data_IF_102956897839
#
_entry.id   IF_102956897839
#
_cell.length_a   1.000
_cell.length_b   1.000
_cell.length_c   1.000
_cell.angle_alpha   90.00
_cell.angle_beta   90.00
_cell.angle_gamma   90.00
#
_symmetry.space_group_name_H-M   'P 1'
#
loop_
_entity.id
_entity.type
_entity.pdbx_description
1 polymer ?
#
# COMPACT_ATOMS: atom_id res chain seq x y z
N UNK A 1 -5.65 -7.21 -17.60
CA UNK A 1 -5.37 -7.20 -19.11
C UNK A 1 -5.95 -8.73 -19.29
N UNK A 2 -6.49 -8.78 -20.59
CA UNK A 2 -7.21 -9.93 -21.19
C UNK A 2 -6.07 -10.69 -22.73
N UNK A 3 -5.72 -11.61 -22.46
CA UNK A 3 -5.01 -12.40 -23.61
C UNK A 3 -5.45 -12.55 -24.71
N UNK A 4 -5.37 -13.03 -25.87
CA UNK A 4 -5.62 -13.47 -27.13
C UNK A 4 -6.57 -14.95 -27.01
N UNK A 5 -6.64 -16.15 -25.87
CA UNK A 5 -7.03 -16.84 -25.70
C UNK A 5 -7.74 -16.97 -24.98
N UNK A 6 -8.15 -15.87 -24.06
CA UNK A 6 -9.57 -15.32 -23.20
C UNK A 6 -8.90 -15.84 -21.93
N UNK A 7 -7.92 -15.88 -21.51
CA UNK A 7 -7.16 -15.84 -20.23
C UNK A 7 -7.00 -14.29 -19.65
N UNK A 8 -7.23 -14.49 -18.79
CA UNK A 8 -6.82 -12.65 -17.81
C UNK A 8 -5.99 -12.85 -17.08
N UNK A 9 -5.03 -11.71 -16.87
CA UNK A 9 -4.19 -11.84 -16.19
C UNK A 9 -4.06 -10.00 -15.09
N UNK A 10 -4.39 -9.99 -14.02
CA UNK A 10 -4.30 -8.88 -13.19
C UNK A 10 -3.01 -8.42 -12.59
N UNK A 11 -2.61 -7.10 -13.11
CA UNK A 11 -1.71 -6.23 -12.46
C UNK A 11 -1.50 -5.73 -11.48
N UNK A 12 -1.25 -5.86 -10.32
CA UNK A 12 -0.80 -4.88 -9.30
C UNK A 12 0.76 -4.43 -9.21
N UNK A 13 0.21 -3.27 -9.35
CA UNK A 13 1.82 -2.22 -9.81
C UNK A 13 2.08 -1.38 -8.87
N UNK A 14 3.42 -1.48 -7.94
CA UNK A 14 3.36 -0.92 -6.96
C UNK A 14 4.74 0.12 -7.08
N UNK A 15 4.76 1.06 -6.34
CA UNK A 15 5.70 2.33 -6.71
C UNK A 15 7.32 1.47 -6.16
N UNK A 16 8.18 1.69 -7.00
CA UNK A 16 10.03 1.45 -6.62
C UNK A 16 10.78 2.12 -5.27
N UNK A 17 9.91 3.26 -5.23
CA UNK A 17 10.65 4.25 -4.58
C UNK A 17 10.55 3.66 -2.78
N UNK A 18 11.89 4.05 -2.07
CA UNK A 18 11.75 3.62 -0.93
C UNK A 18 10.83 3.87 0.40
N UNK A 19 10.45 5.04 0.26
CA UNK A 19 8.82 5.28 0.76
C UNK A 19 7.96 4.27 0.49
N UNK A 20 8.28 3.31 -0.37
CA UNK A 20 6.37 2.37 -0.31
C UNK A 20 7.37 1.09 0.03
N UNK A 21 7.76 0.81 1.04
CA UNK A 21 8.33 -0.28 1.70
C UNK A 21 6.59 -1.35 1.94
N UNK A 22 6.33 -0.76 2.51
CA UNK A 22 4.98 -1.30 3.00
C UNK A 22 4.24 -1.52 2.19
N UNK A 23 3.56 -0.55 1.15
CA UNK A 23 3.03 -1.13 -0.13
C UNK A 23 3.72 -2.25 -0.97
N UNK A 24 4.59 -2.47 -1.27
CA UNK A 24 5.33 -3.80 -2.01
C UNK A 24 5.58 -4.82 -0.65
N UNK A 25 5.61 -4.85 0.33
CA UNK A 25 4.91 -6.06 1.20
C UNK A 25 3.38 -6.20 1.74
N UNK A 26 2.59 -5.67 1.01
CA UNK A 26 1.11 -5.84 1.06
C UNK A 26 0.92 -6.42 -0.30
N UNK A 27 1.56 -6.05 -1.19
CA UNK A 27 1.39 -6.76 -2.54
C UNK A 27 1.93 -7.80 -2.96
N UNK A 28 2.78 -8.52 -2.15
CA UNK A 28 3.47 -9.57 -2.48
C UNK A 28 2.98 -10.27 -1.46
N UNK A 29 1.82 -10.14 -0.43
CA UNK A 29 0.83 -10.94 -0.10
C UNK A 29 -0.29 -11.30 -0.47
N UNK A 30 -0.93 -10.52 -1.42
CA UNK A 30 -2.16 -10.27 -2.01
C UNK A 30 -2.09 -10.84 -4.10
N UNK A 31 -0.69 -11.71 -3.94
CA UNK A 31 -0.26 -11.80 -5.48
C UNK A 31 0.17 -13.37 -5.50
N UNK A 32 0.14 -13.94 -6.48
CA UNK A 32 0.46 -15.33 -6.81
C UNK A 32 1.43 -15.59 -7.53
N UNK A 33 1.86 -14.31 -7.77
CA UNK A 33 3.33 -14.33 -8.69
C UNK A 33 4.14 -13.04 -8.36
N UNK A 34 4.79 -12.71 -8.66
CA UNK A 34 5.47 -11.84 -8.09
C UNK A 34 6.82 -11.46 -10.03
N UNK A 35 6.65 -10.32 -10.62
CA UNK A 35 7.31 -9.97 -11.31
C UNK A 35 8.36 -8.60 -11.21
N UNK A 36 10.11 -9.23 -10.88
CA UNK A 36 10.40 -8.50 -10.12
C UNK A 36 11.04 -7.74 -11.67
N UNK A 37 11.39 -6.79 -11.81
CA UNK A 37 11.77 -5.87 -13.30
C UNK A 37 13.45 -5.10 -12.48
N UNK A 38 14.30 -5.53 -13.08
CA UNK A 38 15.53 -5.41 -13.35
C UNK A 38 16.47 -4.51 -14.54
N UNK A 39 16.95 -3.29 -13.73
CA UNK A 39 17.17 -2.55 -15.65
C UNK A 39 18.47 -3.30 -15.64
N UNK A 40 18.87 -3.59 -17.29
CA UNK A 40 19.95 -4.43 -18.01
C UNK A 40 20.88 -3.15 -17.93
N UNK A 41 21.00 -2.31 -17.66
CA UNK A 41 21.77 -0.66 -17.89
C UNK A 41 22.35 -0.01 -16.85
N UNK A 42 22.29 -1.53 -15.52
CA UNK A 42 22.07 -0.89 -14.37
C UNK A 42 22.89 -1.81 -13.41
N UNK A 43 22.96 -1.76 -12.06
CA UNK A 43 23.11 -2.96 -11.04
C UNK A 43 21.49 -3.19 -10.33
N UNK A 44 22.07 -4.21 -9.58
CA UNK A 44 20.66 -4.59 -8.49
C UNK A 44 20.82 -4.27 -7.63
N UNK A 45 19.70 -2.73 -7.83
CA UNK A 45 19.73 -2.26 -6.47
C UNK A 45 19.01 -2.29 -5.38
N UNK A 46 19.50 -1.96 -4.34
CA UNK A 46 18.83 -1.67 -2.88
C UNK A 46 16.94 -2.24 -2.88
N UNK A 47 16.77 -1.55 -3.42
CA UNK A 47 15.15 -1.25 -3.63
C UNK A 47 14.88 -2.73 -5.04
N UNK A 48 15.79 -3.53 -5.21
CA UNK A 48 15.56 -4.54 -5.78
C UNK A 48 15.84 -5.74 -5.06
N UNK A 49 16.61 -5.23 -4.00
CA UNK A 49 17.00 -6.56 -3.12
C UNK A 49 15.47 -6.40 -2.15
N UNK A 50 15.00 -5.83 -2.01
CA UNK A 50 13.73 -5.82 -0.60
C UNK A 50 12.68 -6.13 -1.65
N UNK A 51 12.64 -5.95 -2.98
CA UNK A 51 11.41 -6.44 -3.47
C UNK A 51 11.30 -7.88 -3.83
N UNK A 52 12.81 -8.43 -3.80
CA UNK A 52 13.38 -9.71 -3.63
C UNK A 52 12.49 -10.47 -2.27
N UNK A 53 13.05 -9.71 -1.20
CA UNK A 53 13.48 -10.32 -0.03
C UNK A 53 11.64 -10.23 0.25
N UNK A 54 10.75 -9.62 -0.03
CA UNK A 54 9.52 -9.48 -0.33
C UNK A 54 8.39 -10.32 -0.53
N UNK A 55 9.17 -10.64 -1.63
CA UNK A 55 8.39 -11.93 -2.14
C UNK A 55 8.54 -13.21 -1.57
N UNK A 56 9.96 -13.30 -1.69
CA UNK A 56 10.71 -14.48 -0.95
C UNK A 56 10.10 -14.68 0.83
N UNK A 57 9.72 -13.68 1.72
CA UNK A 57 9.50 -13.75 2.36
C UNK A 57 7.18 -14.63 2.68
N UNK A 58 6.67 -13.72 1.70
CA UNK A 58 5.75 -14.46 1.15
C UNK A 58 5.61 -15.45 0.80
N UNK A 59 6.63 -15.87 0.21
CA UNK A 59 6.47 -17.01 -0.60
C UNK A 59 5.86 -17.21 -1.72
N UNK A 60 5.79 -16.23 -2.28
CA UNK A 60 5.79 -15.96 -3.66
C UNK A 60 6.92 -16.35 -5.15
N UNK A 61 6.29 -17.23 -5.82
CA UNK A 61 7.19 -17.19 -7.11
C UNK A 61 7.24 -16.22 -7.64
N UNK A 62 8.85 -15.96 -7.93
CA UNK A 62 9.50 -14.86 -8.88
C UNK A 62 9.66 -15.34 -10.13
N UNK A 63 9.14 -14.21 -11.12
CA UNK A 63 9.89 -14.30 -12.68
C UNK A 63 10.62 -13.30 -12.45
N UNK A 64 11.73 -13.12 -13.36
CA UNK A 64 12.48 -11.93 -13.43
C UNK A 64 12.54 -11.50 -14.55
N UNK A 65 12.41 -9.95 -14.60
CA UNK A 65 12.30 -8.95 -15.95
C UNK A 65 13.48 -8.29 -16.39
N UNK A 66 14.51 -8.41 -17.41
CA UNK A 66 15.32 -8.14 -16.74
C UNK A 66 15.21 -6.80 -18.32
N UNK A 67 14.90 -5.83 -18.06
CA UNK A 67 14.53 -4.24 -18.72
C UNK A 67 15.73 -3.72 -19.18
N UNK A 68 15.63 -2.64 -20.34
CA UNK A 68 16.10 -1.53 -21.13
C UNK A 68 16.95 -2.82 -22.03
N UNK A 69 17.13 -3.80 -22.15
CA UNK A 69 18.15 -4.27 -23.15
C UNK A 69 18.40 -3.27 -24.83
N UNK A 70 17.69 -2.68 -24.89
CA UNK A 70 17.75 -1.86 -26.23
C UNK A 70 19.00 -0.84 -26.02
N UNK A 71 19.57 -1.18 -24.85
CA UNK A 71 20.23 0.32 -24.43
C UNK A 71 21.83 0.04 -24.89
N UNK A 72 22.86 0.84 -25.41
CA UNK A 72 24.14 0.06 -25.38
C UNK A 72 24.86 -0.03 -24.40
N UNK A 73 24.38 0.21 -23.34
CA UNK A 73 25.10 -0.21 -21.91
C UNK A 73 24.70 -1.26 -21.32
N UNK A 74 23.61 -1.93 -22.09
CA UNK A 74 22.99 -3.08 -21.03
C UNK A 74 23.81 -4.44 -21.28
N UNK A 75 23.92 -5.60 -20.29
CA UNK A 75 24.76 -5.89 -20.19
C UNK A 75 23.56 -6.73 -19.48
N UNK A 76 22.89 -7.76 -20.14
CA UNK A 76 21.83 -8.88 -19.26
C UNK A 76 22.36 -9.61 -17.95
N UNK A 77 23.96 -10.47 -18.67
CA UNK A 77 24.74 -11.31 -18.09
C UNK A 77 24.94 -11.10 -17.24
N UNK A 78 25.70 -9.60 -16.68
CA UNK A 78 25.85 -9.25 -15.73
C UNK A 78 24.73 -9.15 -14.13
N UNK A 79 23.79 -9.13 -14.54
CA UNK A 79 22.50 -8.91 -14.05
C UNK A 79 22.31 -10.68 -13.26
N UNK A 80 22.09 -11.48 -14.45
CA UNK A 80 21.97 -12.51 -14.52
C UNK A 80 23.24 -13.61 -13.35
N UNK A 81 24.23 -12.77 -13.54
CA UNK A 81 25.67 -13.28 -12.08
C UNK A 81 25.34 -12.50 -10.92
N UNK A 82 24.97 -11.49 -10.92
CA UNK A 82 24.15 -10.52 -9.27
C UNK A 82 23.47 -11.09 -8.75
N UNK A 83 22.15 -11.78 -9.60
CA UNK A 83 21.17 -12.57 -9.11
C UNK A 83 21.77 -13.43 -8.96
N UNK A 84 22.46 -14.67 -9.18
CA UNK A 84 23.42 -15.94 -8.89
C UNK A 84 24.23 -15.78 -7.69
N UNK A 85 24.60 -14.79 -7.51
CA UNK A 85 25.45 -14.47 -6.16
C UNK A 85 24.68 -14.11 -4.44
N UNK A 86 23.38 -13.78 -4.77
CA UNK A 86 22.34 -13.92 -4.46
C UNK A 86 21.55 -15.28 -4.15
N UNK A 87 22.02 -16.13 -4.75
CA UNK A 87 21.23 -17.47 -4.95
C UNK A 87 20.24 -17.78 -5.47
N UNK A 88 19.87 -16.64 -6.11
CA UNK A 88 18.54 -16.24 -7.21
C UNK A 88 19.17 -16.93 -8.91
N UNK A 89 19.66 -18.01 -8.79
CA UNK A 89 20.07 -18.78 -10.15
C UNK A 89 18.97 -18.50 -11.37
N UNK A 90 19.20 -18.26 -12.47
CA UNK A 90 18.07 -18.23 -13.20
C UNK A 90 18.12 -19.44 -14.14
N UNK A 91 16.93 -19.85 -14.67
CA UNK A 91 16.25 -20.88 -15.63
C UNK A 91 17.56 -21.28 -17.06
N UNK A 92 18.08 -19.94 -17.44
CA UNK A 92 19.05 -19.54 -18.38
C UNK A 92 20.27 -20.63 -17.65
N UNK A 93 20.85 -20.52 -16.77
CA UNK A 93 22.16 -20.90 -16.32
C UNK A 93 21.48 -22.24 -15.28
N UNK A 94 20.52 -22.95 -15.67
CA UNK A 94 20.28 -24.01 -14.86
C UNK A 94 19.63 -23.97 -13.26
N UNK A 95 19.26 -22.58 -12.83
CA UNK A 95 18.39 -22.63 -12.07
C UNK A 95 17.15 -22.63 -12.07
N UNK A 96 16.15 -22.48 -10.84
CA UNK A 96 14.90 -22.46 -10.70
C UNK A 96 14.08 -21.49 -11.39
N UNK A 97 14.79 -20.42 -11.30
CA UNK A 97 13.68 -18.92 -11.33
C UNK A 97 13.88 -18.61 -12.90
N UNK A 98 12.68 -18.51 -13.12
CA UNK A 98 12.43 -18.24 -14.73
C UNK A 98 12.76 -16.51 -14.86
N UNK A 99 13.71 -15.96 -15.65
CA UNK A 99 13.76 -14.76 -16.04
C UNK A 99 13.56 -14.74 -17.83
N UNK A 100 13.36 -13.04 -18.05
CA UNK A 100 13.01 -12.88 -19.37
C UNK A 100 13.67 -11.85 -20.13
N UNK A 101 14.74 -11.39 -20.97
CA UNK A 101 14.93 -9.79 -21.19
C UNK A 101 13.95 -9.04 -22.15
N UNK A 102 13.83 -8.16 -21.59
CA UNK A 102 12.51 -7.02 -22.49
C UNK A 102 13.30 -5.87 -22.73
N UNK A 103 12.53 -5.49 -23.64
CA UNK A 103 12.49 -3.68 -24.11
C UNK A 103 11.26 -3.34 -23.62
N UNK A 104 11.01 -3.07 -22.42
CA UNK A 104 9.35 -2.24 -22.47
C UNK A 104 9.17 -1.19 -23.37
N UNK A 105 9.79 -0.25 -23.83
CA UNK A 105 10.05 0.98 -24.33
C UNK A 105 9.51 0.40 -26.12
N UNK A 106 10.59 -1.15 -26.24
CA UNK A 106 10.28 -1.53 -27.93
C UNK A 106 9.42 -2.34 -28.37
N UNK A 107 8.78 -2.82 -26.89
CA UNK A 107 7.88 -3.88 -26.55
C UNK A 107 8.20 -5.20 -27.05
N UNK A 108 9.60 -5.44 -27.02
CA UNK A 108 10.73 -6.55 -27.33
C UNK A 108 10.67 -7.60 -25.78
N UNK A 109 10.12 -8.71 -26.68
CA UNK A 109 10.37 -9.71 -25.26
C UNK A 109 9.01 -9.61 -24.26
N UNK A 110 8.20 -8.65 -24.68
CA UNK A 110 7.11 -9.16 -22.85
C UNK A 110 5.98 -10.03 -23.15
N UNK A 111 5.96 -10.53 -24.51
CA UNK A 111 4.45 -11.44 -25.25
C UNK A 111 5.69 -12.78 -24.31
N UNK A 112 6.61 -13.03 -24.66
CA UNK A 112 7.58 -14.33 -24.14
C UNK A 112 7.75 -13.99 -22.40
N UNK A 113 7.70 -12.59 -21.57
CA UNK A 113 7.83 -12.81 -20.25
C UNK A 113 6.39 -12.92 -19.79
N UNK A 114 4.66 -12.69 -20.49
CA UNK A 114 3.54 -13.54 -20.73
C UNK A 114 3.64 -14.33 -20.12
N UNK A 115 4.17 -15.47 -21.17
CA UNK A 115 3.76 -16.68 -21.18
C UNK A 115 4.62 -17.41 -20.41
N UNK A 116 5.92 -17.35 -19.81
CA UNK A 116 6.66 -17.52 -18.83
C UNK A 116 5.75 -17.43 -17.23
N UNK A 117 4.81 -16.18 -17.03
CA UNK A 117 4.15 -16.08 -16.15
C UNK A 117 3.04 -16.74 -16.12
N UNK A 118 2.16 -17.09 -17.09
CA UNK A 118 1.22 -17.85 -17.36
C UNK A 118 2.04 -19.36 -17.38
N UNK A 119 2.87 -20.11 -17.76
CA UNK A 119 3.79 -21.08 -17.26
C UNK A 119 3.93 -21.44 -15.82
N UNK A 120 4.60 -20.04 -15.25
CA UNK A 120 4.12 -20.51 -14.04
C UNK A 120 3.01 -20.71 -12.87
N UNK A 121 2.01 -19.60 -13.70
CA UNK A 121 0.76 -19.85 -13.17
C UNK A 121 -0.19 -21.22 -12.80
N UNK A 122 0.17 -22.20 -13.92
CA UNK A 122 0.07 -23.69 -14.52
C UNK A 122 0.63 -24.33 -13.43
N UNK A 123 1.78 -24.48 -12.96
CA UNK A 123 2.20 -24.78 -11.90
C UNK A 123 1.80 -24.68 -10.76
N UNK A 124 1.16 -23.42 -10.44
CA UNK A 124 0.88 -23.26 -8.86
C UNK A 124 -1.18 -23.58 -9.04
N UNK A 125 -1.40 -24.32 -10.10
CA UNK A 125 -2.91 -24.89 -9.81
C UNK A 125 -3.89 -24.24 -9.34
N UNK A 126 -3.85 -22.94 -9.60
CA UNK A 126 -4.60 -21.49 -9.03
C UNK A 126 -6.29 -22.06 -9.14
N UNK A 127 -6.77 -21.82 -8.05
CA UNK A 127 -8.46 -22.22 -7.99
C UNK A 127 -9.51 -21.23 -7.70
N UNK A 128 -10.39 -21.11 -7.87
CA UNK A 128 -11.14 -20.02 -7.41
C UNK A 128 -12.68 -21.03 -7.69
N UNK A 129 -13.13 -20.53 -6.94
CA UNK A 129 -14.93 -21.02 -6.35
C UNK A 129 -15.87 -19.57 -7.02
N UNK A 130 -16.53 -19.36 -8.31
CA UNK A 130 -16.60 -17.89 -7.91
C UNK A 130 -18.10 -17.93 -7.43
N UNK A 131 -18.77 -19.24 -7.08
CA UNK A 131 -20.17 -19.60 -6.78
C UNK A 131 -20.28 -19.50 -4.83
N UNK A 132 -19.57 -18.57 -4.43
CA UNK A 132 -19.74 -17.85 -2.96
C UNK A 132 -19.64 -16.70 -3.03
N UNK A 133 -19.77 -16.22 -1.83
CA UNK A 133 -19.35 -14.62 -0.64
C UNK A 133 -18.36 -14.64 -1.25
N UNK A 134 -18.31 -13.29 -1.74
CA UNK A 134 -16.99 -12.61 -2.63
C UNK A 134 -16.12 -12.41 -1.04
N UNK A 135 -14.82 -12.86 -1.15
CA UNK A 135 -13.79 -12.34 0.07
C UNK A 135 -12.55 -11.78 -1.14
N UNK A 136 -11.42 -10.83 -0.58
CA UNK A 136 -10.75 -10.78 -0.76
C UNK A 136 -9.41 -9.16 -0.35
N UNK A 137 -8.97 -8.94 -0.83
CA UNK A 137 -8.25 -7.43 -0.12
C UNK A 137 -8.44 -5.85 -0.40
N UNK A 138 -8.46 -5.43 0.11
CA UNK A 138 -8.28 -3.94 0.47
C UNK A 138 -7.06 -3.49 -0.56
N UNK A 139 -6.71 -2.85 -1.69
CA UNK A 139 -5.52 -2.41 -2.16
C UNK A 139 -5.35 -1.20 -1.91
N UNK A 140 -6.53 -0.26 -2.04
CA UNK A 140 -6.27 1.51 -1.84
C UNK A 140 -7.58 1.62 -1.15
N UNK A 141 -7.42 2.58 -0.08
CA UNK A 141 -8.55 3.79 0.09
C UNK A 141 -7.87 5.07 -0.63
N UNK A 142 -9.10 6.17 -0.99
CA UNK A 142 -9.40 7.15 -1.04
C UNK A 142 -10.41 7.88 -0.80
N UNK A 143 -10.31 8.89 -0.57
CA UNK A 143 -12.05 10.09 -0.43
C UNK A 143 -12.09 10.78 -1.35
N UNK A 144 -12.98 10.50 -2.76
CA UNK A 144 -13.28 11.28 -3.39
C UNK A 144 -14.36 12.50 -2.98
N UNK A 145 -14.15 13.81 -3.67
CA UNK A 145 -15.08 14.66 -3.30
C UNK A 145 -16.50 14.69 -3.73
N UNK A 146 -16.75 14.04 -4.62
CA UNK A 146 -18.22 13.98 -5.45
C UNK A 146 -18.80 12.19 -4.81
N UNK A 147 -18.01 11.32 -4.93
CA UNK A 147 -18.63 9.90 -4.58
C UNK A 147 -18.69 9.41 -2.95
N UNK A 148 -17.68 10.35 -2.71
CA UNK A 148 -17.29 9.88 -0.87
C UNK A 148 -16.48 8.73 -0.43
N UNK A 149 -16.44 7.77 -0.18
CA UNK A 149 -15.13 6.93 0.69
C UNK A 149 -15.01 5.97 -0.97
N UNK A 150 -14.43 6.15 -1.66
CA UNK A 150 -13.52 4.53 -2.38
C UNK A 150 -12.64 4.03 -1.91
N UNK A 151 -13.03 2.41 -2.50
CA UNK A 151 -12.01 1.10 -2.11
C UNK A 151 -11.43 0.54 -3.40
N UNK A 152 -10.78 0.64 -3.73
CA UNK A 152 -9.85 -0.70 -4.56
C UNK A 152 -9.95 -1.62 -3.91
N UNK A 153 -11.15 -2.77 -4.69
CA UNK A 153 -10.49 -4.52 -3.89
C UNK A 153 -10.31 -5.28 -5.07
N UNK A 154 -9.10 -6.28 -4.46
CA UNK A 154 -9.04 -7.40 -5.54
C UNK A 154 -10.05 -8.54 -4.75
N UNK A 155 -10.75 -9.06 -5.57
CA UNK A 155 -11.33 -10.45 -5.61
C UNK A 155 -10.44 -11.70 -5.30
N UNK A 156 -10.40 -12.48 -4.18
CA UNK A 156 -9.91 -13.51 -4.14
C UNK A 156 -10.62 -14.79 -4.54
N UNK A 157 -11.65 -14.58 -3.90
CA UNK A 157 -12.62 -15.65 -4.21
C UNK A 157 -14.15 -15.48 -4.24
N UNK A 158 -15.21 -16.02 -4.86
CA UNK A 158 -16.76 -15.45 -4.78
C UNK A 158 -16.59 -14.56 -5.74
N UNK A 159 -17.89 -13.83 -5.86
CA UNK A 159 -18.49 -12.95 -6.85
C UNK A 159 -19.14 -11.87 -6.08
N UNK A 160 -18.32 -10.57 -6.19
CA UNK A 160 -18.27 -9.60 -5.34
C UNK A 160 -19.78 -8.74 -6.47
N UNK A 161 -20.90 -7.95 -6.00
CA UNK A 161 -22.30 -7.69 -6.69
C UNK A 161 -22.51 -6.58 -6.18
N UNK A 162 -23.15 -5.72 -6.97
CA UNK A 162 -24.11 -4.33 -6.35
C UNK A 162 -24.92 -4.38 -5.58
N UNK A 163 -24.95 -4.44 -4.37
CA UNK A 163 -25.90 -4.29 -3.45
C UNK A 163 -25.53 -4.83 -1.83
N UNK A 164 -24.36 -6.07 -2.21
CA UNK A 164 -23.55 -7.24 -1.30
C UNK A 164 -23.47 -5.68 0.05
N UNK A 165 -23.31 -6.11 0.97
CA UNK A 165 -22.90 -5.77 2.60
C UNK A 165 -21.47 -6.03 2.64
N UNK A 166 -20.52 -5.45 2.67
CA UNK A 166 -18.99 -5.31 2.73
C UNK A 166 -18.89 -4.80 3.90
N UNK A 167 -17.89 -5.90 4.74
CA UNK A 167 -16.78 -5.42 5.94
C UNK A 167 -15.93 -5.56 5.71
N UNK A 168 -14.96 -4.19 6.11
CA UNK A 168 -13.41 -4.25 5.69
C UNK A 168 -12.74 -3.68 6.84
N UNK A 169 -11.92 -4.46 7.92
CA UNK A 169 -11.04 -3.90 9.02
C UNK A 169 -12.22 -2.96 9.99
N UNK A 170 -12.05 -1.86 9.67
CA UNK A 170 -13.46 -1.22 11.13
C UNK A 170 -14.15 -0.50 10.19
N UNK A 171 -14.35 -0.43 8.93
CA UNK A 171 -15.31 -0.15 7.64
C UNK A 171 -16.19 -1.22 7.36
N UNK A 172 -18.18 -0.61 7.07
CA UNK A 172 -18.79 -1.55 6.50
C UNK A 172 -19.90 -0.66 5.83
N UNK A 173 -20.09 -1.55 4.85
CA UNK A 173 -21.71 -0.84 4.10
C UNK A 173 -21.97 -1.48 3.34
N UNK A 174 -23.50 -0.91 2.68
CA UNK A 174 -23.97 -1.59 1.23
C UNK A 174 -23.12 -0.87 0.05
N UNK A 175 -22.66 -1.60 -1.21
CA UNK A 175 -22.12 -1.66 -2.19
C UNK A 175 -22.86 -0.90 -3.44
N UNK A 176 -22.94 0.41 -3.32
CA UNK A 176 -23.77 1.21 -3.87
C UNK A 176 -23.80 0.91 -5.65
N UNK A 177 -22.27 0.98 -5.83
CA UNK A 177 -21.69 1.00 -7.13
C UNK A 177 -20.50 0.36 -7.39
N UNK A 178 -20.19 -0.54 -8.49
CA UNK A 178 -18.79 -0.66 -8.30
C UNK A 178 -18.39 -0.48 -10.11
N UNK A 179 -17.33 -0.23 -10.55
CA UNK A 179 -16.65 0.13 -11.50
C UNK A 179 -15.24 -0.60 -11.75
N UNK A 180 -14.82 -0.80 -13.06
CA UNK A 180 -13.70 -1.25 -13.09
C UNK A 180 -12.43 -0.54 -13.57
N UNK A 181 -11.27 -1.45 -13.77
CA UNK A 181 -9.73 -0.07 -13.87
C UNK A 181 -9.96 0.98 -15.31
N UNK A 182 -11.13 0.34 -15.66
CA UNK A 182 -11.56 1.92 -17.21
C UNK A 182 -12.34 2.87 -16.19
N UNK A 183 -12.74 2.53 -14.91
CA UNK A 183 -14.21 3.55 -14.61
C UNK A 183 -15.09 3.41 -14.99
N UNK A 184 -15.54 2.23 -15.77
CA UNK A 184 -16.98 2.04 -16.37
C UNK A 184 -17.36 1.25 -15.16
N UNK A 185 -19.26 1.30 -15.18
CA UNK A 185 -20.05 1.01 -14.12
C UNK A 185 -20.07 -0.87 -14.61
N UNK A 186 -19.59 -1.76 -13.32
CA UNK A 186 -19.73 -3.19 -13.62
C UNK A 186 -21.19 -3.32 -12.59
N UNK A 187 -21.73 -4.34 -12.57
CA UNK A 187 -22.52 -5.41 -11.35
C UNK A 187 -21.72 -6.24 -10.68
N UNK A 188 -21.05 -7.03 -11.20
CA UNK A 188 -20.59 -8.04 -10.35
C UNK A 188 -18.93 -8.22 -11.29
N UNK A 189 -18.30 -8.56 -10.12
CA UNK A 189 -16.63 -9.15 -9.98
C UNK A 189 -16.43 -10.42 -9.44
N UNK A 190 -15.62 -11.31 -10.70
CA UNK A 190 -15.02 -12.47 -10.10
C UNK A 190 -13.99 -12.31 -9.32
N UNK A 191 -13.42 -13.96 -9.10
CA UNK A 191 -12.17 -14.15 -8.94
C UNK A 191 -10.95 -13.45 -9.65
N UNK A 192 -9.77 -12.98 -9.20
CA UNK A 192 -8.81 -12.07 -9.50
C UNK A 192 -9.23 -10.79 -10.48
N UNK A 193 -10.22 -10.52 -9.96
CA UNK A 193 -10.86 -9.09 -10.57
C UNK A 193 -10.88 -7.76 -9.40
N UNK A 194 -10.20 -6.89 -10.23
CA UNK A 194 -10.04 -5.40 -9.46
C UNK A 194 -11.61 -4.98 -9.34
N UNK A 195 -11.87 -4.65 -8.65
CA UNK A 195 -13.27 -3.36 -9.05
C UNK A 195 -12.42 -2.12 -7.76
N UNK A 196 -13.59 -0.94 -8.01
CA UNK A 196 -13.49 0.36 -7.28
C UNK A 196 -15.08 0.40 -6.62
N UNK A 197 -15.08 0.24 -5.37
CA UNK A 197 -16.00 -0.02 -4.67
C UNK A 197 -16.39 1.33 -3.58
N UNK A 198 -17.65 1.67 -4.40
CA UNK A 198 -18.34 3.04 -3.38
C UNK A 198 -19.54 2.42 -2.83
N UNK A 199 -19.47 2.98 -1.36
CA UNK A 199 -20.90 2.88 -0.18
C UNK A 199 -20.05 2.41 0.67
N UNK A 200 -19.14 2.29 1.70
CA UNK A 200 -18.34 2.10 2.89
C UNK A 200 -18.29 3.43 3.59
N UNK A 201 -18.71 3.53 4.84
CA UNK A 201 -19.05 4.66 5.87
C UNK A 201 -17.74 4.89 6.30
N UNK A 202 -16.75 4.10 5.30
CA UNK A 202 -15.05 4.99 6.25
C UNK A 202 -14.22 4.65 4.89
N UNK A 203 -13.00 4.88 5.29
CA UNK A 203 -11.76 4.43 4.28
C UNK A 203 -10.96 3.37 4.82
N UNK A 204 -11.20 2.11 4.14
CA UNK A 204 -10.73 0.60 5.08
C UNK A 204 -9.16 0.92 4.87
N UNK A 205 -8.65 0.91 5.71
CA UNK A 205 -6.88 0.58 5.87
C UNK A 205 -6.62 -0.45 4.49
N UNK A 206 -5.53 -0.44 3.65
CA UNK A 206 -4.91 -1.12 2.56
C UNK A 206 -4.11 -2.06 3.13
N UNK A 207 -4.83 -3.62 2.36
CA UNK A 207 -4.40 -4.64 3.11
C UNK A 207 -5.01 -5.61 4.13
N UNK A 208 -6.08 -4.87 4.35
CA UNK A 208 -7.13 -5.40 5.01
C UNK A 208 -8.36 -6.38 4.01
N UNK A 209 -8.17 -7.69 4.96
CA UNK A 209 -9.05 -8.54 4.09
C UNK A 209 -10.63 -8.10 3.97
N UNK A 210 -11.91 -8.15 2.91
CA UNK A 210 -13.06 -8.01 3.22
C UNK A 210 -13.63 -9.16 2.77
N UNK A 211 -14.92 -9.28 3.56
CA UNK A 211 -15.70 -10.23 3.05
C UNK A 211 -17.15 -9.95 3.26
N UNK A 212 -17.94 -10.65 2.80
CA UNK A 212 -19.64 -10.22 2.12
C UNK A 212 -20.45 -11.09 3.10
N UNK A 213 -21.26 -10.30 3.89
CA UNK A 213 -22.47 -10.68 4.96
C UNK A 213 -23.78 -10.82 4.63
N UNK A 214 -24.72 -11.30 5.75
CA UNK A 214 -25.88 -11.18 4.85
C UNK A 214 -26.69 -10.31 5.07
N UNK A 215 -26.02 -9.15 6.61
CA UNK A 215 -27.32 -8.51 6.87
C UNK A 215 -25.80 -7.38 7.40
N UNK A 216 -26.65 -5.85 7.01
CA UNK A 216 -26.06 -4.86 7.45
C UNK A 216 -25.99 -5.07 9.30
N UNK A 217 -26.59 -5.55 9.69
CA UNK A 217 -26.70 -5.46 11.60
C UNK A 217 -25.24 -6.18 11.93
N UNK A 218 -24.82 -7.58 11.19
CA UNK A 218 -23.74 -7.87 11.57
C UNK A 218 -22.19 -7.67 11.09
N UNK A 219 -22.65 -6.46 9.88
CA UNK A 219 -21.49 -6.39 9.56
C UNK A 219 -20.85 -4.95 10.38
N UNK A 220 -21.97 -4.34 11.02
CA UNK A 220 -21.96 -3.04 12.38
C UNK A 220 -21.24 -3.33 13.39
N UNK A 221 -22.20 -4.80 13.69
CA UNK A 221 -21.37 -5.66 15.05
C UNK A 221 -20.34 -5.89 15.15
N UNK A 222 -19.38 -6.65 13.96
CA UNK A 222 -18.09 -7.11 13.90
C UNK A 222 -17.21 -5.52 13.62
N UNK A 223 -17.72 -4.54 12.62
CA UNK A 223 -16.95 -3.44 12.65
C UNK A 223 -16.68 -2.83 14.22
N UNK A 224 -17.73 -2.43 15.16
CA UNK A 224 -17.92 -2.12 15.57
C UNK A 224 -16.87 -2.75 17.40
N UNK A 225 -16.90 -3.84 17.21
CA UNK A 225 -16.18 -5.19 17.66
C UNK A 225 -14.80 -4.70 17.40
N UNK A 226 -14.24 -4.98 16.26
CA UNK A 226 -12.85 -4.76 15.68
C UNK A 226 -12.26 -3.37 15.91
N UNK A 227 -13.26 -2.26 15.63
CA UNK A 227 -12.67 -0.51 16.93
C UNK A 227 -12.69 -0.66 18.15
N UNK A 228 -13.28 -1.44 18.97
CA UNK A 228 -13.03 -1.23 20.49
C UNK A 228 -11.82 -2.34 20.74
N UNK A 229 -11.39 -3.61 19.91
CA UNK A 229 -10.05 -4.27 20.04
C UNK A 229 -9.03 -3.13 19.89
N UNK A 230 -9.49 -2.54 18.72
CA UNK A 230 -8.15 -1.57 17.67
C UNK A 230 -7.80 -0.35 18.88
N UNK A 231 -9.16 -0.18 19.69
CA UNK A 231 -8.73 1.18 20.71
C UNK A 231 -7.94 0.77 21.78
N UNK A 232 -8.23 -0.79 22.28
CA UNK A 232 -8.06 -1.33 23.75
C UNK A 232 -6.62 -1.34 23.27
N UNK A 233 -5.73 -2.09 22.00
CA UNK A 233 -4.60 -2.43 21.96
C UNK A 233 -3.85 -1.23 21.99
N UNK A 234 -4.43 -0.21 21.09
CA UNK A 234 -3.90 1.58 20.54
C UNK A 234 -3.31 1.48 22.61
N UNK A 235 -4.32 1.22 23.45
CA UNK A 235 -4.03 2.37 24.76
C UNK A 235 -3.29 1.63 25.39
N UNK A 236 -3.21 0.03 25.47
CA UNK A 236 -2.11 -0.87 25.64
C UNK A 236 -0.70 -0.84 25.57
N UNK A 237 -0.71 -0.43 23.80
CA UNK A 237 0.63 -0.14 23.62
C UNK A 237 0.89 1.30 23.99
N UNK A 238 0.25 2.13 24.12
CA UNK A 238 0.65 3.27 24.81
C UNK A 238 1.71 3.53 26.15
N UNK A 239 2.53 3.02 26.19
CA UNK A 239 3.75 3.01 26.64
C UNK A 239 3.62 4.05 27.79
N UNK A 240 3.07 4.70 28.96
CA UNK A 240 3.10 5.99 29.30
C UNK A 240 4.79 6.32 29.95
N UNK A 241 5.52 7.23 29.77
CA UNK A 241 7.04 7.11 29.65
C UNK A 241 7.05 6.93 31.27
N UNK A 242 8.22 6.12 31.67
CA UNK A 242 8.37 5.89 33.00
C UNK A 242 9.20 7.29 33.39
N UNK A 243 9.18 7.44 34.78
CA UNK A 243 9.60 8.33 35.53
C UNK A 243 11.36 8.33 34.93
N UNK A 244 11.35 7.34 35.28
CA UNK A 244 13.11 7.15 34.49
C UNK A 244 13.64 7.91 33.07
N UNK A 245 12.61 7.14 32.22
CA UNK A 245 12.41 7.71 30.80
C UNK A 245 12.31 9.37 30.92
N UNK A 246 11.52 10.02 32.05
CA UNK A 246 11.30 11.19 32.24
C UNK A 246 12.39 12.05 32.52
N UNK A 247 12.88 11.12 33.53
CA UNK A 247 14.40 11.60 34.07
C UNK A 247 15.67 11.88 33.36
N UNK A 248 15.86 10.70 32.30
CA UNK A 248 16.59 10.24 31.40
C UNK A 248 16.85 11.67 30.42
N UNK A 249 15.34 11.53 29.84
CA UNK A 249 15.03 13.14 28.94
C UNK A 249 15.77 14.36 29.17
N UNK A 250 15.14 14.84 30.53
CA UNK A 250 15.61 15.96 31.34
C UNK A 250 16.99 15.95 31.83
N UNK A 251 18.06 15.00 31.23
CA UNK A 251 19.18 14.95 31.73
C UNK A 251 19.88 15.16 30.67
N UNK A 252 19.47 14.63 29.03
CA UNK A 252 19.74 14.81 28.25
C UNK A 252 19.81 16.30 27.24
N UNK A 253 19.56 17.43 28.10
CA UNK A 253 19.11 18.51 27.63
C UNK A 253 17.76 19.31 26.99
N UNK A 254 17.68 19.77 26.21
CA UNK A 254 16.55 20.38 25.59
C UNK A 254 15.97 19.11 24.07
N UNK A 255 15.28 18.67 24.39
CA UNK A 255 14.65 17.48 23.78
C UNK A 255 13.03 18.07 23.45
N UNK A 256 13.56 17.98 21.61
CA UNK A 256 12.30 18.73 21.34
C UNK A 256 11.39 18.07 20.67
N UNK A 257 9.80 17.81 21.43
CA UNK A 257 9.16 16.85 20.09
C UNK A 257 8.45 17.45 18.81
N UNK A 258 8.23 17.06 17.67
CA UNK A 258 7.43 17.63 16.34
C UNK A 258 6.23 16.51 16.42
N UNK A 259 5.16 17.03 16.94
CA UNK A 259 3.58 16.66 16.88
C UNK A 259 3.35 16.85 15.34
N UNK A 260 2.78 15.71 14.42
CA UNK A 260 2.26 15.98 13.15
C UNK A 260 1.16 15.34 13.20
N UNK A 261 -0.18 15.78 12.35
CA UNK A 261 -0.65 15.43 11.59
C UNK A 261 -1.28 15.01 10.66
N UNK A 262 -1.14 14.02 10.07
CA UNK A 262 -1.19 13.85 8.59
C UNK A 262 -2.22 13.55 7.77
N UNK A 263 -2.14 14.33 6.95
CA UNK A 263 -3.52 14.47 5.67
C UNK A 263 -3.40 14.13 4.75
N UNK A 264 -4.00 13.20 3.42
CA UNK A 264 -3.75 13.05 2.32
C UNK A 264 -4.85 12.68 1.42
N UNK A 265 -4.74 12.17 0.14
CA UNK A 265 -6.15 11.61 -0.76
C UNK A 265 -6.42 10.59 -0.73
N UNK A 266 -5.29 9.70 -0.14
CA UNK A 266 -4.77 8.40 -0.34
C UNK A 266 -3.96 7.86 0.64
N UNK A 267 -4.83 6.76 1.02
CA UNK A 267 -4.40 5.97 2.92
C UNK A 267 -2.40 5.63 2.30
N UNK A 268 -2.29 5.06 1.22
CA UNK A 268 -1.15 4.64 1.44
C UNK A 268 0.04 5.24 1.04
N UNK A 269 -0.26 6.42 0.54
CA UNK A 269 0.67 7.70 0.37
C UNK A 269 0.86 8.69 2.09
N UNK A 270 -0.34 8.77 2.37
CA UNK A 270 -0.28 9.41 4.31
C UNK A 270 0.89 8.24 4.71
N UNK A 271 0.43 6.55 4.89
CA UNK A 271 1.16 5.95 5.81
C UNK A 271 2.59 5.94 5.40
N UNK A 272 3.42 5.98 4.06
CA UNK A 272 4.70 6.71 3.02
C UNK A 272 5.03 7.74 3.99
N UNK A 273 4.26 8.40 3.40
CA UNK A 273 4.43 10.10 3.79
C UNK A 273 4.76 9.64 5.87
N UNK A 274 4.31 9.40 6.44
CA UNK A 274 4.01 9.20 8.25
C UNK A 274 5.43 8.61 8.58
N UNK A 275 5.84 7.06 7.82
CA UNK A 275 6.99 6.82 8.02
C UNK A 275 8.35 7.17 7.76
N UNK A 276 8.33 8.35 5.99
CA UNK A 276 9.57 9.15 5.76
C UNK A 276 10.10 10.12 7.32
N UNK A 277 8.58 10.89 7.34
CA UNK A 277 8.90 11.62 8.33
C UNK A 277 9.24 11.22 9.89
N UNK A 278 8.62 10.42 10.15
CA UNK A 278 9.46 9.45 11.72
C UNK A 278 10.52 9.12 11.58
N UNK A 279 11.05 8.62 10.12
CA UNK A 279 12.82 8.76 9.84
C UNK A 279 13.35 9.12 10.31
N UNK A 280 13.40 11.03 9.86
CA UNK A 280 13.84 12.08 10.18
C UNK A 280 14.06 12.29 11.79
N UNK A 281 13.57 12.05 12.64
CA UNK A 281 13.77 12.01 14.08
C UNK A 281 15.34 11.70 14.15
N UNK A 282 15.72 13.10 14.86
CA UNK A 282 16.94 12.84 15.64
C UNK A 282 16.97 13.40 16.91
N UNK A 283 18.71 12.71 17.68
CA UNK A 283 18.19 12.79 19.28
C UNK A 283 17.74 13.91 19.92
N UNK A 284 17.39 14.84 19.31
CA UNK A 284 17.39 16.47 19.95
C UNK A 284 16.02 16.80 19.37
N UNK A 285 15.69 15.92 17.94
CA UNK A 285 14.00 16.27 17.91
C UNK A 285 13.70 14.87 17.32
N UNK A 286 12.49 14.61 18.05
CA UNK A 286 11.66 13.98 17.91
C UNK A 286 10.42 13.73 17.10
N UNK A 287 10.05 13.38 15.99
CA UNK A 287 8.72 13.30 15.38
C UNK A 287 7.73 12.40 15.43
N UNK A 288 6.91 12.63 15.99
CA UNK A 288 5.98 11.75 16.01
C UNK A 288 4.43 11.91 15.66
N UNK A 289 4.32 10.82 15.22
CA UNK A 289 2.91 11.53 14.44
C UNK A 289 1.43 10.86 14.82
N UNK A 290 0.76 11.54 15.55
CA UNK A 290 -0.16 11.69 16.49
C UNK A 290 -1.73 11.47 15.47
N UNK A 291 -1.90 11.72 14.56
CA UNK A 291 -3.03 11.02 13.69
C UNK A 291 -2.82 11.17 12.12
N UNK A 292 -2.70 10.34 11.53
CA UNK A 292 -3.22 10.27 9.93
C UNK A 292 -4.61 9.27 9.98
N UNK A 293 -5.43 10.10 8.88
CA UNK A 293 -6.17 9.96 8.28
C UNK A 293 -6.27 10.42 6.78
N UNK A 294 -6.88 9.58 6.00
CA UNK A 294 -8.06 10.02 4.35
C UNK A 294 -8.32 11.84 4.16
N UNK A 295 -8.42 12.63 3.68
CA UNK A 295 -9.43 13.46 3.76
C UNK A 295 -8.86 14.86 3.82
N UNK A 296 -10.02 15.91 3.95
CA UNK A 296 -9.17 17.30 3.99
C UNK A 296 -8.91 17.73 5.71
N UNK A 297 -8.33 18.70 5.71
CA UNK A 297 -8.16 19.01 7.00
C UNK A 297 -9.69 19.86 7.86
N UNK A 298 -9.91 19.01 8.93
CA UNK A 298 -10.97 19.52 9.75
C UNK A 298 -10.81 20.84 10.82
N UNK A 299 -11.60 20.99 11.27
CA UNK A 299 -11.74 21.75 12.55
C UNK A 299 -11.11 21.03 14.08
N UNK A 300 -11.40 19.85 13.97
CA UNK A 300 -11.35 18.69 14.85
C UNK A 300 -9.77 18.47 14.58
N UNK A 301 -8.94 18.32 13.68
CA UNK A 301 -7.89 18.40 12.98
C UNK A 301 -7.02 19.41 14.01
N UNK A 302 -7.22 20.68 13.81
CA UNK A 302 -6.81 22.00 13.89
C UNK A 302 -6.77 21.85 15.58
N UNK A 303 -7.78 21.53 16.43
CA UNK A 303 -7.81 21.11 17.70
C UNK A 303 -7.15 20.31 18.70
N UNK A 304 -7.28 19.67 17.73
CA UNK A 304 -5.89 18.39 18.19
C UNK A 304 -4.63 18.75 18.09
N UNK A 305 -4.28 19.47 17.15
CA UNK A 305 -2.68 19.79 16.77
C UNK A 305 -2.37 20.79 18.05
N UNK A 306 -3.73 21.39 18.41
CA UNK A 306 -3.94 23.02 19.26
C UNK A 306 -3.26 21.88 20.66
N UNK A 307 -3.97 21.36 21.18
CA UNK A 307 -3.93 20.50 22.05
C UNK A 307 -2.97 19.92 22.34
N UNK A 308 -2.17 19.34 21.00
CA UNK A 308 -0.40 18.08 21.13
C UNK A 308 0.22 19.11 21.53
N UNK A 309 0.62 20.54 20.77
CA UNK A 309 1.43 21.43 21.65
C UNK A 309 1.48 21.27 22.82
N UNK A 310 1.95 20.60 23.73
CA UNK A 310 2.56 20.34 25.21
C UNK A 310 2.06 21.71 25.89
N UNK A 311 1.05 21.70 27.04
CA UNK A 311 0.80 23.09 28.53
C UNK A 311 2.59 23.36 28.83
N UNK A 312 2.91 24.32 27.52
CA UNK A 312 4.14 25.35 28.14
C UNK A 312 3.53 26.75 27.38
N UNK A 313 2.94 27.33 28.04
CA UNK A 313 2.45 29.16 27.63
C UNK A 313 4.18 28.84 27.70
N UNK A 314 4.55 29.61 25.74
CA UNK A 314 5.73 30.32 26.12
C UNK A 314 5.78 31.75 27.05
N UNK A 315 6.49 31.83 27.68
CA UNK A 315 6.39 32.87 28.29
C UNK A 315 7.02 34.27 27.92
N UNK A 316 6.03 35.00 27.14
CA UNK A 316 6.63 36.11 26.71
C UNK A 316 5.06 35.98 25.29
N UNK A 317 4.87 37.79 25.52
CA UNK A 317 3.67 37.66 24.52
C UNK A 317 4.48 37.83 22.66
N UNK A 318 4.54 36.94 22.63
CA UNK A 318 5.50 37.05 20.93
C UNK A 318 4.37 35.88 19.88
N UNK A 319 3.02 36.27 19.12
CA UNK A 319 3.19 36.20 17.71
C UNK A 319 2.69 34.89 17.22
N UNK A 320 1.89 34.39 17.13
CA UNK A 320 1.12 33.59 16.70
C UNK A 320 0.59 33.85 15.48
N UNK A 321 1.15 34.94 14.61
CA UNK A 321 0.87 36.60 14.01
C UNK A 321 1.69 35.69 12.42
N UNK A 322 2.91 34.72 12.19
CA UNK A 322 3.90 34.71 11.44
C UNK A 322 3.83 33.61 10.66
N UNK A 323 3.01 32.42 10.60
CA UNK A 323 3.53 31.44 9.91
C UNK A 323 1.86 31.24 9.00
N UNK A 324 1.40 31.74 8.27
CA UNK A 324 0.34 31.29 7.39
C UNK A 324 0.84 30.53 6.39
N UNK A 325 1.94 30.60 5.98
CA UNK A 325 2.91 29.95 4.84
C UNK A 325 3.64 28.30 4.95
N UNK A 326 3.17 28.00 6.42
CA UNK A 326 3.51 26.63 6.14
C UNK A 326 2.28 25.61 6.02
N UNK A 327 1.63 25.92 6.11
CA UNK A 327 -0.04 25.37 5.48
C UNK A 327 -0.46 25.50 4.38
N UNK A 328 0.52 26.59 2.86
CA UNK A 328 0.30 26.39 1.76
C UNK A 328 0.99 25.80 0.59
N UNK A 329 2.67 24.99 1.79
CA UNK A 329 3.15 24.34 0.56
C UNK A 329 3.02 22.47 0.59
N UNK A 330 2.52 22.01 1.10
CA UNK A 330 1.60 21.05 0.97
C UNK A 330 0.12 20.61 -0.09
N UNK A 331 0.37 21.75 -0.71
CA UNK A 331 -0.35 21.30 -2.07
C UNK A 331 0.09 21.26 -3.17
N UNK A 332 -0.05 19.54 -3.49
CA UNK A 332 0.90 18.91 -4.39
C UNK A 332 -0.01 19.57 -6.26
N UNK A 333 1.04 20.14 -6.47
CA UNK A 333 1.21 20.99 -7.86
C UNK A 333 0.04 19.90 -8.93
N UNK A 334 -0.70 20.00 -9.38
CA UNK A 334 -1.22 19.79 -10.30
C UNK A 334 -0.37 20.11 -11.48
N UNK A 335 0.61 19.29 -12.14
CA UNK A 335 1.02 19.21 -13.34
C UNK A 335 -0.06 18.80 -14.36
N UNK A 336 0.02 20.26 -15.34
CA UNK A 336 -0.81 19.73 -16.49
C UNK A 336 -0.25 18.43 -17.27
#
# INVERSE_FOLDING_TARGET
>A
MKLEDGRRITFLDTPGHEAFTAMRARGAKVTDIAIIIVAADDNVMPQTIEAINHASAAGVPIVFAINKIDKPAANPDKIKEELANMNYLVEDWGGKYQSQEISAKKGIGVKELLDKVLLEAEMLDLKANPNRKATGSIIESSLDKGRGYVATVLVSNGTLRVGDIMVAGTSYGKIRAMFNERNQRITEAGPAAPALVLGLNGAPPAGDTFNILDTDREAREIATRREQLQREVKERTRRMPGLDDIARRRALGEFHELNLIVKGDVDGSIEALSDSLIKLSTPEVQVNVIHKAVGAISESDVTLAAASVGSRPPSGRERWRRHPSLLNHLRCNRGG
#
